data_IF_754929110662
#
_entry.id   IF_754929110662
#
_cell.length_a   1.000
_cell.length_b   1.000
_cell.length_c   1.000
_cell.angle_alpha   90.00
_cell.angle_beta   90.00
_cell.angle_gamma   90.00
#
_symmetry.space_group_name_H-M   'P 1'
#
loop_
_entity.id
_entity.type
_entity.pdbx_description
1 polymer ?
#
# COMPACT_ATOMS: atom_id res chain seq x y z
N UNK A 1 47.29 8.34 11.16
CA UNK A 1 47.06 9.64 11.31
C UNK A 1 46.35 10.55 10.38
N UNK A 2 45.21 11.04 11.76
CA UNK A 2 43.77 11.91 11.83
C UNK A 2 44.01 13.24 10.74
N UNK A 3 43.55 13.40 9.98
CA UNK A 3 44.03 14.78 9.42
C UNK A 3 41.45 15.31 9.64
N UNK A 4 41.76 16.06 10.84
CA UNK A 4 40.64 16.68 10.92
C UNK A 4 40.84 18.49 10.04
N UNK A 5 40.62 18.76 9.69
CA UNK A 5 39.95 20.60 8.76
C UNK A 5 39.02 20.21 8.74
N UNK A 6 37.98 20.95 9.43
CA UNK A 6 37.99 22.36 9.78
C UNK A 6 37.11 22.89 8.80
N UNK A 7 35.33 23.24 9.21
CA UNK A 7 34.52 24.44 8.43
C UNK A 7 34.62 25.70 9.26
N UNK A 8 34.30 26.44 7.96
CA UNK A 8 34.01 27.65 8.29
C UNK A 8 32.48 28.20 8.19
N UNK A 9 31.60 28.52 8.78
CA UNK A 9 31.53 29.65 9.14
C UNK A 9 30.22 30.67 7.90
N UNK A 10 29.29 30.70 8.87
CA UNK A 10 28.21 31.90 8.46
C UNK A 10 28.24 33.32 8.10
N UNK A 11 27.25 33.29 6.80
CA UNK A 11 26.99 34.73 7.08
C UNK A 11 25.36 34.58 6.16
N UNK A 12 24.08 34.90 6.06
CA UNK A 12 23.47 35.76 5.10
C UNK A 12 21.57 36.01 6.12
N UNK A 13 21.91 37.03 6.53
CA UNK A 13 21.04 38.12 6.41
C UNK A 13 19.31 37.74 6.16
N UNK A 14 18.46 38.25 7.15
CA UNK A 14 17.19 39.05 7.56
C UNK A 14 16.25 39.58 6.18
N UNK A 15 15.00 38.61 5.81
CA UNK A 15 13.73 39.74 5.41
C UNK A 15 12.88 39.52 5.76
N UNK A 16 12.05 39.96 6.83
CA UNK A 16 10.57 40.21 6.80
C UNK A 16 10.31 40.78 5.94
N UNK A 17 8.80 39.61 5.67
CA UNK A 17 7.64 40.40 5.25
C UNK A 17 6.38 39.81 5.55
N UNK A 18 5.13 40.45 6.38
CA UNK A 18 4.02 40.27 6.69
C UNK A 18 3.06 40.15 5.34
N UNK A 19 2.28 39.18 5.06
CA UNK A 19 0.80 39.61 4.22
C UNK A 19 0.08 38.84 4.78
N UNK A 20 -1.16 39.69 5.37
CA UNK A 20 -2.48 38.76 5.92
C UNK A 20 -2.97 38.80 4.93
N UNK A 21 -3.77 37.44 4.61
CA UNK A 21 -4.78 37.80 3.99
C UNK A 21 -5.88 37.15 4.65
N UNK A 22 -7.16 37.49 5.10
CA UNK A 22 -8.29 37.74 5.48
C UNK A 22 -9.18 37.20 4.50
N UNK A 23 -9.50 35.70 4.47
CA UNK A 23 -10.85 34.99 3.80
C UNK A 23 -11.98 35.16 4.46
N UNK A 24 -12.80 36.29 4.37
CA UNK A 24 -14.14 35.92 4.24
C UNK A 24 -14.82 34.77 3.57
N UNK A 25 -15.06 33.99 4.74
CA UNK A 25 -16.09 32.90 4.48
C UNK A 25 -17.81 32.99 4.53
N UNK A 26 -18.34 33.15 3.87
CA UNK A 26 -19.94 33.35 4.29
C UNK A 26 -20.20 32.21 5.42
N UNK A 27 -21.59 32.35 6.22
CA UNK A 27 -22.44 31.30 6.65
C UNK A 27 -23.10 30.77 5.57
N UNK A 28 -23.57 29.55 5.40
CA UNK A 28 -24.41 28.33 5.51
C UNK A 28 -24.56 27.93 6.89
N UNK A 29 -26.03 28.04 7.38
CA UNK A 29 -26.53 27.60 8.38
C UNK A 29 -27.48 26.36 7.61
N UNK A 30 -27.48 25.33 7.97
CA UNK A 30 -28.44 24.20 7.44
C UNK A 30 -28.14 22.38 8.02
N UNK A 31 -28.51 22.34 9.55
CA UNK A 31 -28.61 21.34 9.95
C UNK A 31 -29.37 19.73 9.08
N UNK A 32 -28.30 18.85 9.18
CA UNK A 32 -28.17 17.31 9.04
C UNK A 32 -27.94 16.55 10.37
N UNK A 33 -28.01 16.56 11.65
CA UNK A 33 -27.64 15.41 12.23
C UNK A 33 -28.18 14.22 11.25
N UNK A 34 -27.24 13.61 10.21
CA UNK A 34 -26.77 12.12 9.89
C UNK A 34 -26.36 11.60 10.95
N UNK A 35 -27.59 10.68 11.61
CA UNK A 35 -26.49 9.70 12.24
C UNK A 35 -25.75 8.88 11.31
N UNK A 36 -24.42 8.77 12.05
CA UNK A 36 -23.04 8.05 11.22
C UNK A 36 -23.95 6.72 11.12
N UNK A 37 -24.28 5.87 11.02
CA UNK A 37 -24.67 4.46 10.50
C UNK A 37 -23.20 3.87 10.45
N UNK A 38 -22.79 3.42 11.37
CA UNK A 38 -21.07 3.04 11.20
C UNK A 38 -21.83 1.69 9.90
N UNK A 39 -20.77 1.55 8.72
CA UNK A 39 -20.97 0.20 8.45
C UNK A 39 -20.93 -1.00 9.67
N UNK A 40 -21.74 -1.75 9.60
CA UNK A 40 -21.88 -2.68 10.43
C UNK A 40 -20.75 -3.19 9.79
N UNK A 41 -19.52 -4.13 10.15
CA UNK A 41 -18.47 -4.81 9.67
C UNK A 41 -19.12 -6.12 9.82
N UNK A 42 -19.31 -6.41 8.48
CA UNK A 42 -20.04 -7.61 8.16
C UNK A 42 -18.44 -8.53 8.15
N UNK A 43 -18.50 -9.30 9.17
CA UNK A 43 -17.69 -10.52 9.44
C UNK A 43 -18.48 -11.66 8.46
N UNK A 44 -18.04 -11.22 7.04
CA UNK A 44 -17.91 -12.18 6.35
C UNK A 44 -17.46 -13.97 6.64
N UNK A 45 -18.37 -14.23 7.38
CA UNK A 45 -18.55 -15.80 7.57
C UNK A 45 -17.67 -16.24 5.62
N UNK A 46 -16.33 -17.32 6.01
CA UNK A 46 -15.63 -17.79 4.88
C UNK A 46 -17.00 -18.27 4.11
N UNK A 47 -17.76 -17.88 3.09
CA UNK A 47 -18.60 -18.49 2.10
C UNK A 47 -17.29 -18.68 1.37
N UNK A 48 -17.18 -19.82 0.49
CA UNK A 48 -16.82 -20.25 -1.18
C UNK A 48 -17.14 -18.72 -1.62
N UNK A 49 -16.08 -18.43 -2.35
CA UNK A 49 -16.06 -17.46 -3.01
C UNK A 49 -16.74 -17.61 -4.34
N UNK A 50 -17.66 -17.14 -5.02
CA UNK A 50 -18.03 -17.53 -6.18
C UNK A 50 -17.29 -18.14 -7.49
N UNK A 51 -17.72 -18.61 -8.44
CA UNK A 51 -17.00 -18.68 -9.78
C UNK A 51 -16.80 -18.00 -10.35
N UNK A 52 -15.36 -17.48 -11.05
CA UNK A 52 -14.61 -16.65 -11.39
C UNK A 52 -14.04 -14.99 -9.84
N UNK A 53 -14.08 -15.58 -8.95
CA UNK A 53 -13.41 -14.64 -8.08
C UNK A 53 -12.56 -14.40 -8.23
N UNK A 54 -12.00 -15.77 -8.37
CA UNK A 54 -10.22 -15.64 -8.39
C UNK A 54 -9.75 -15.50 -10.44
N UNK A 55 -8.83 -14.60 -10.14
CA UNK A 55 -8.62 -14.45 -11.35
C UNK A 55 -6.65 -15.26 -11.18
N UNK A 56 -6.54 -16.28 -12.38
CA UNK A 56 -5.17 -17.15 -12.03
C UNK A 56 -4.81 -16.91 -13.99
N UNK A 57 -3.14 -16.20 -13.98
CA UNK A 57 -2.51 -16.33 -15.14
C UNK A 57 -1.92 -17.29 -15.63
N UNK A 58 -1.72 -17.96 -17.09
CA UNK A 58 -1.62 -18.95 -17.65
C UNK A 58 -0.63 -19.40 -17.18
N UNK A 59 0.24 -19.04 -16.25
CA UNK A 59 1.27 -19.66 -15.76
C UNK A 59 0.95 -19.84 -14.42
N UNK A 60 -0.32 -19.88 -13.18
CA UNK A 60 -1.00 -20.80 -12.65
C UNK A 60 -0.73 -19.69 -11.43
N UNK A 61 -0.51 -18.34 -11.26
CA UNK A 61 -0.03 -17.45 -10.32
C UNK A 61 -1.96 -16.98 -10.45
N UNK A 62 -2.31 -17.04 -9.10
CA UNK A 62 -3.35 -16.15 -8.66
C UNK A 62 -3.50 -14.26 -8.34
N UNK A 63 -3.55 -14.12 -9.27
CA UNK A 63 -3.18 -12.31 -9.74
C UNK A 63 -4.69 -11.76 -9.56
N UNK A 64 -5.49 -11.91 -9.16
CA UNK A 64 -6.89 -11.18 -8.93
C UNK A 64 -7.55 -11.88 -8.00
N UNK A 65 -8.07 -11.26 -6.84
CA UNK A 65 -9.16 -12.06 -5.47
C UNK A 65 -10.22 -11.06 -5.58
N UNK A 66 -11.40 -11.45 -6.21
CA UNK A 66 -12.91 -10.05 -6.22
C UNK A 66 -13.45 -10.16 -5.01
N UNK A 67 -12.66 -10.01 -3.97
CA UNK A 67 -12.88 -9.10 -2.76
C UNK A 67 -12.32 -7.79 -2.25
N UNK A 68 -12.74 -7.12 -1.15
CA UNK A 68 -12.28 -5.50 -1.06
C UNK A 68 -11.31 -6.26 -0.22
N UNK A 69 -9.79 -5.27 0.01
CA UNK A 69 -8.33 -5.78 -0.19
C UNK A 69 -8.81 -5.59 1.66
N UNK A 70 -8.36 -6.37 2.00
CA UNK A 70 -8.16 -5.90 3.99
C UNK A 70 -6.70 -5.96 4.54
N UNK A 71 -6.34 -4.68 4.72
CA UNK A 71 -5.37 -4.47 5.51
C UNK A 71 -5.12 -2.93 6.20
N UNK A 72 -4.95 -2.62 7.36
CA UNK A 72 -4.23 -1.65 7.85
C UNK A 72 -3.55 -1.04 7.35
N UNK A 73 -3.63 0.29 7.11
CA UNK A 73 -2.83 1.16 6.31
C UNK A 73 -1.10 1.52 6.59
N UNK A 74 -0.89 0.87 7.80
CA UNK A 74 0.62 0.16 8.00
C UNK A 74 0.99 -1.13 7.19
N UNK A 75 -0.03 -1.59 7.49
CA UNK A 75 0.04 -3.26 6.90
C UNK A 75 0.19 -2.80 5.69
N UNK A 76 -0.67 -2.06 4.58
CA UNK A 76 -0.99 -1.96 3.30
C UNK A 76 1.10 -1.56 2.87
N UNK A 77 1.06 -0.44 3.56
CA UNK A 77 2.82 0.46 3.18
C UNK A 77 3.63 -0.69 3.70
N UNK A 78 3.86 -1.62 4.34
CA UNK A 78 4.94 -2.22 4.53
C UNK A 78 5.07 -4.25 3.43
N UNK A 79 3.47 -4.00 3.44
CA UNK A 79 3.26 -4.97 2.06
C UNK A 79 3.84 -4.47 0.80
N UNK A 80 3.73 -3.23 0.36
CA UNK A 80 3.61 -3.10 -0.96
C UNK A 80 5.34 -2.07 -0.98
N UNK A 81 5.85 -1.81 0.32
CA UNK A 81 7.29 -1.54 0.58
C UNK A 81 8.16 -2.83 -0.11
N UNK A 82 7.90 -3.86 1.22
CA UNK A 82 8.46 -4.98 0.31
C UNK A 82 8.50 -5.50 -0.47
N UNK A 83 6.94 -5.52 -1.68
CA UNK A 83 6.27 -5.73 -3.01
C UNK A 83 7.98 -4.52 -3.44
N UNK A 84 7.98 -3.60 -3.88
CA UNK A 84 8.69 -2.27 -3.85
C UNK A 84 10.19 -2.56 -4.10
N UNK A 85 10.92 -3.26 -3.16
CA UNK A 85 11.84 -3.34 -2.73
C UNK A 85 12.55 -4.78 -3.51
N UNK A 86 11.60 -5.93 -3.87
CA UNK A 86 12.10 -7.24 -4.30
C UNK A 86 11.83 -6.36 -5.58
N UNK A 87 10.70 -5.66 -6.38
CA UNK A 87 10.95 -5.19 -7.73
C UNK A 87 12.29 -4.71 -7.58
N UNK A 88 12.72 -3.71 -7.46
CA UNK A 88 14.03 -2.88 -7.13
C UNK A 88 15.36 -4.35 -7.46
N UNK A 89 15.17 -4.88 -7.19
CA UNK A 89 15.95 -6.16 -7.38
C UNK A 89 15.84 -7.00 -8.84
N UNK A 90 15.12 -6.54 -9.53
CA UNK A 90 14.80 -7.77 -10.41
C UNK A 90 15.44 -6.60 -12.29
N UNK A 91 15.69 -7.10 -13.09
CA UNK A 91 16.29 -6.67 -14.21
C UNK A 91 14.72 -5.64 -15.06
N UNK A 92 14.18 -5.88 -14.95
CA UNK A 92 12.72 -5.34 -15.71
C UNK A 92 12.23 -4.47 -14.36
N UNK A 93 11.26 -3.47 -15.15
CA UNK A 93 10.37 -2.71 -14.15
C UNK A 93 8.42 -2.65 -14.39
N UNK A 94 8.46 -2.00 -13.08
CA UNK A 94 7.06 -1.62 -13.64
C UNK A 94 6.00 -3.19 -13.84
N UNK A 95 4.69 -2.43 -14.42
CA UNK A 95 4.02 -3.81 -14.56
C UNK A 95 3.88 -5.17 -14.85
N UNK A 96 4.88 -5.60 -15.73
CA UNK A 96 5.36 -7.01 -15.77
C UNK A 96 6.25 -7.83 -14.74
N UNK A 97 6.39 -6.55 -13.77
CA UNK A 97 6.42 -7.47 -12.85
C UNK A 97 5.88 -8.11 -11.50
N UNK A 98 4.88 -8.14 -11.74
CA UNK A 98 3.53 -8.25 -10.59
C UNK A 98 3.65 -9.23 -10.50
N UNK A 99 3.18 -10.23 -11.88
CA UNK A 99 3.27 -11.55 -11.78
C UNK A 99 4.34 -12.30 -11.23
N UNK A 100 5.30 -12.24 -11.41
CA UNK A 100 6.29 -12.33 -11.12
C UNK A 100 7.08 -12.58 -9.10
N UNK A 101 6.71 -11.37 -8.66
CA UNK A 101 6.43 -11.06 -7.93
C UNK A 101 5.37 -12.33 -7.39
N UNK A 102 4.26 -12.00 -6.90
CA UNK A 102 3.10 -12.76 -6.81
C UNK A 102 3.22 -14.04 -6.52
N UNK A 103 4.03 -14.83 -7.94
CA UNK A 103 4.43 -16.15 -7.95
C UNK A 103 5.26 -16.61 -6.95
N UNK A 104 6.23 -15.75 -6.56
CA UNK A 104 7.27 -15.99 -5.12
C UNK A 104 6.81 -15.61 -3.85
N UNK A 105 5.17 -14.71 -3.80
CA UNK A 105 5.12 -14.72 -2.69
C UNK A 105 4.49 -15.51 -2.44
N UNK A 106 3.64 -16.92 -3.53
CA UNK A 106 2.52 -17.62 -3.59
C UNK A 106 3.06 -19.15 -3.58
N UNK A 107 4.05 -19.35 -3.64
CA UNK A 107 5.59 -20.29 -3.44
C UNK A 107 6.30 -20.30 -2.42
N UNK A 108 6.07 -19.13 -1.44
CA UNK A 108 6.89 -19.01 0.05
C UNK A 108 6.35 -20.15 0.87
N UNK A 109 7.18 -21.27 0.79
CA UNK A 109 7.05 -22.13 2.55
C UNK A 109 6.22 -21.39 3.47
N UNK A 110 6.79 -20.73 3.67
CA UNK A 110 6.62 -19.71 5.05
C UNK A 110 6.19 -18.32 4.94
N UNK A 111 5.58 -17.99 3.82
CA UNK A 111 5.34 -16.91 3.49
C UNK A 111 6.64 -15.81 3.43
N UNK A 112 6.40 -14.58 3.15
CA UNK A 112 7.76 -13.14 3.21
C UNK A 112 6.77 -12.18 3.48
N UNK A 113 7.80 -10.81 3.70
CA UNK A 113 7.22 -9.60 4.10
C UNK A 113 6.41 -8.76 3.22
N UNK A 114 6.01 -9.22 2.07
CA UNK A 114 5.23 -8.59 1.41
C UNK A 114 3.80 -9.36 1.73
N UNK A 115 3.69 -10.54 2.47
CA UNK A 115 2.38 -11.15 2.87
C UNK A 115 2.76 -11.37 4.49
N UNK A 116 3.39 -10.25 5.32
CA UNK A 116 3.33 -10.50 6.87
C UNK A 116 3.91 -11.63 7.20
N UNK A 117 5.17 -12.25 6.58
CA UNK A 117 5.11 -13.33 6.92
C UNK A 117 4.49 -14.73 7.79
N UNK A 118 3.40 -14.47 6.55
CA UNK A 118 2.08 -15.44 5.99
C UNK A 118 2.42 -15.91 4.97
N UNK A 119 2.12 -17.79 4.99
CA UNK A 119 2.10 -18.20 3.60
C UNK A 119 0.60 -17.92 3.06
N UNK A 120 0.73 -17.82 1.74
CA UNK A 120 0.03 -17.20 0.69
C UNK A 120 -1.93 -18.25 1.50
N UNK A 121 -1.31 -19.56 1.27
CA UNK A 121 -1.99 -20.18 1.20
C UNK A 121 -3.30 -20.55 2.59
N UNK A 122 -2.33 -19.44 3.67
CA UNK A 122 -2.74 -19.30 5.10
C UNK A 122 -3.75 -18.02 5.14
N UNK A 123 -3.81 -16.81 4.18
CA UNK A 123 -4.05 -15.87 4.04
C UNK A 123 -5.66 -15.59 4.05
N UNK A 124 -6.68 -14.56 4.48
CA UNK A 124 -7.97 -14.94 3.68
C UNK A 124 -8.05 -14.47 2.23
N UNK A 125 -9.12 -14.44 1.96
CA UNK A 125 -9.18 -13.70 0.48
C UNK A 125 -8.89 -12.55 0.54
N UNK A 126 -9.74 -11.93 1.49
CA UNK A 126 -9.11 -10.28 1.78
C UNK A 126 -7.89 -9.63 1.99
N UNK A 127 -7.02 -10.73 2.52
CA UNK A 127 -5.83 -10.45 2.60
C UNK A 127 -4.60 -11.06 1.34
N UNK A 128 -5.12 -11.26 0.86
CA UNK A 128 -4.68 -12.00 -0.59
C UNK A 128 -5.02 -11.09 -1.49
N UNK A 129 -6.23 -10.04 -1.54
CA UNK A 129 -6.61 -9.45 -2.38
C UNK A 129 -5.76 -8.22 -1.89
N UNK A 130 -5.39 -7.92 -0.70
CA UNK A 130 -4.49 -6.37 -0.32
C UNK A 130 -3.13 -6.52 -0.33
N UNK A 131 -2.40 -8.12 -0.72
CA UNK A 131 -1.33 -8.48 -0.95
C UNK A 131 -1.35 -7.65 -3.02
N UNK A 132 -2.03 -8.53 -3.56
CA UNK A 132 -2.22 -8.15 -4.98
C UNK A 132 -2.01 -7.36 -4.83
N UNK A 133 -2.82 -5.83 -4.53
CA UNK A 133 -3.44 -4.35 -4.33
C UNK A 133 -1.80 -3.77 -4.18
N UNK A 134 -1.00 -4.22 -3.07
CA UNK A 134 0.11 -3.64 -2.84
C UNK A 134 1.38 -3.92 -3.97
N UNK A 135 0.53 -5.10 -4.45
CA UNK A 135 2.13 -5.64 -6.30
C UNK A 135 1.51 -4.80 -6.65
N UNK A 136 0.38 -4.21 -7.10
CA UNK A 136 0.00 -3.75 -7.82
C UNK A 136 0.50 -2.01 -7.97
N UNK A 137 0.24 -1.42 -6.96
CA UNK A 137 1.03 -0.24 -6.48
C UNK A 137 2.57 -0.15 -6.52
N UNK A 138 3.17 -0.85 -6.17
CA UNK A 138 4.58 -1.05 -6.16
C UNK A 138 5.22 -1.10 -7.49
N UNK A 139 4.43 -1.47 -8.57
CA UNK A 139 4.80 -1.50 -9.76
C UNK A 139 4.51 0.08 -10.15
N UNK A 140 3.33 0.66 -10.14
CA UNK A 140 3.54 1.94 -9.98
C UNK A 140 3.93 2.81 -9.57
N UNK A 141 4.96 2.31 -8.42
CA UNK A 141 5.64 3.36 -7.52
C UNK A 141 5.02 4.04 -6.80
N UNK A 142 3.89 3.77 -6.77
CA UNK A 142 2.75 4.57 -5.46
C UNK A 142 2.39 3.58 -3.75
N UNK A 143 3.43 3.42 -3.30
CA UNK A 143 3.89 2.82 -1.91
C UNK A 143 3.98 3.54 -1.12
N UNK A 144 2.88 4.89 -1.23
CA UNK A 144 2.65 6.22 -0.29
C UNK A 144 1.25 6.91 -0.68
#
# INVERSE_FOLDING_TARGET
MRRCRAAPLRWSLIVAAACLAVVAGCSHSGGHSKASTSPAQSSSRAGSLPPGAVGISPAGVTTRVDVPADSTEEEYFQACHAARMWMDTQPDTGQPLIEPYLAMVQASASGVAGSWNTRWADLTPARQSAVIVAAAAAADHGCG
#
